data_IF_256800598048
#
_entry.id   IF_256800598048
#
_cell.length_a   1.000
_cell.length_b   1.000
_cell.length_c   1.000
_cell.angle_alpha   90.00
_cell.angle_beta   90.00
_cell.angle_gamma   90.00
#
_symmetry.space_group_name_H-M   'P 1'
#
loop_
_entity.id
_entity.type
_entity.pdbx_description
1 polymer ?
#
# COMPACT_ATOMS: atom_id res chain seq x y z
N UNK A 1 3.41 27.98 -21.70
CA UNK A 1 2.63 28.52 -19.96
C UNK A 1 1.89 27.05 -19.49
N UNK A 2 3.26 26.14 -18.86
CA UNK A 2 2.54 24.89 -18.18
C UNK A 2 1.23 25.02 -16.83
N UNK A 3 0.35 24.87 -17.62
CA UNK A 3 -0.48 24.61 -16.23
C UNK A 3 -0.76 23.88 -15.05
N UNK A 4 -0.23 24.44 -13.75
CA UNK A 4 0.34 23.67 -12.57
C UNK A 4 -1.40 22.91 -12.63
N UNK A 5 -1.05 21.53 -12.55
CA UNK A 5 -2.29 20.68 -11.86
C UNK A 5 -2.79 21.23 -10.45
N UNK A 6 -3.81 21.55 -10.16
CA UNK A 6 -4.49 21.39 -8.79
C UNK A 6 -4.70 20.65 -8.31
N UNK A 7 -3.92 19.93 -8.22
CA UNK A 7 -3.81 18.21 -7.31
C UNK A 7 -4.42 18.07 -6.30
N UNK A 8 -6.01 18.45 -5.57
CA UNK A 8 -6.47 18.40 -4.43
C UNK A 8 -6.02 17.60 -3.93
N UNK A 9 -5.73 17.33 -2.50
CA UNK A 9 -5.51 15.91 -2.41
C UNK A 9 -6.76 14.93 -2.42
N UNK A 10 -6.24 13.87 -2.53
CA UNK A 10 -6.93 12.37 -2.55
C UNK A 10 -7.62 12.08 -1.29
N UNK A 11 -8.17 12.66 -0.87
CA UNK A 11 -8.92 12.12 0.07
C UNK A 11 -8.99 10.75 -0.22
N UNK A 12 -8.38 10.01 0.82
CA UNK A 12 -8.33 8.25 0.81
C UNK A 12 -10.38 8.23 2.04
N UNK A 13 -11.28 8.06 0.29
CA UNK A 13 -12.38 7.65 1.18
C UNK A 13 -12.62 6.32 0.85
N UNK A 14 -11.90 5.34 0.70
CA UNK A 14 -11.99 3.73 1.28
C UNK A 14 -11.58 3.63 2.59
N UNK A 15 -11.40 4.91 3.38
CA UNK A 15 -11.13 4.05 4.72
C UNK A 15 -11.65 3.64 5.67
N UNK A 16 -11.72 2.33 5.91
CA UNK A 16 -12.12 1.34 6.95
C UNK A 16 -12.37 1.32 8.22
N UNK A 17 -12.13 2.24 8.57
CA UNK A 17 -11.98 3.22 9.90
C UNK A 17 -11.80 4.52 10.34
N UNK A 18 -13.08 4.68 11.39
CA UNK A 18 -13.62 6.02 11.80
C UNK A 18 -12.65 6.77 12.04
N UNK A 19 -12.84 8.28 12.13
CA UNK A 19 -11.40 9.19 12.66
C UNK A 19 -11.73 8.99 14.37
N UNK A 20 -13.07 8.92 15.07
CA UNK A 20 -12.97 8.87 16.21
C UNK A 20 -11.95 7.69 16.55
N UNK A 21 -11.95 6.44 16.17
CA UNK A 21 -11.35 4.84 16.53
C UNK A 21 -10.43 5.51 16.65
N UNK A 22 -9.67 6.07 15.51
CA UNK A 22 -7.90 6.65 15.32
C UNK A 22 -7.27 7.69 16.17
N UNK A 23 -8.48 8.59 16.87
CA UNK A 23 -8.14 9.61 17.79
C UNK A 23 -8.11 8.55 19.17
N UNK A 24 -8.80 7.41 19.61
CA UNK A 24 -8.75 6.73 20.40
C UNK A 24 -7.73 5.74 20.74
N UNK A 25 -7.13 5.45 19.56
CA UNK A 25 -6.24 5.08 19.36
C UNK A 25 -4.57 5.81 19.49
N UNK A 26 -4.93 6.58 19.42
CA UNK A 26 -3.63 8.01 19.31
C UNK A 26 -3.37 8.23 20.84
N UNK A 27 -4.72 8.92 21.52
CA UNK A 27 -5.11 9.06 22.86
C UNK A 27 -4.16 8.02 23.72
N UNK A 28 -4.74 7.13 23.57
CA UNK A 28 -4.06 5.68 24.53
C UNK A 28 -2.80 5.15 24.50
N UNK A 29 -1.75 6.22 23.35
CA UNK A 29 -0.83 5.89 23.26
C UNK A 29 0.09 7.77 23.31
N UNK A 30 -0.43 8.12 24.48
CA UNK A 30 -0.62 9.51 24.87
C UNK A 30 -0.15 10.76 23.95
N UNK A 31 -0.85 10.66 22.13
CA UNK A 31 -0.35 11.32 21.43
C UNK A 31 -2.20 12.14 21.33
N UNK A 32 -2.20 13.37 21.79
CA UNK A 32 -3.78 14.59 21.62
C UNK A 32 -3.47 14.59 20.35
N UNK A 33 -4.96 14.70 19.89
CA UNK A 33 -5.18 15.43 18.50
C UNK A 33 -6.27 15.85 18.34
N UNK A 34 -6.39 17.16 17.49
CA UNK A 34 -7.57 17.51 16.54
C UNK A 34 -7.79 16.41 15.64
N UNK A 35 -9.17 16.83 15.63
CA UNK A 35 -10.07 15.36 13.86
C UNK A 35 -9.09 16.34 13.01
N UNK A 36 -8.57 17.14 12.68
CA UNK A 36 -7.51 17.62 11.45
C UNK A 36 -6.36 16.63 11.59
N UNK A 37 -5.83 17.34 12.71
CA UNK A 37 -4.49 16.28 12.47
C UNK A 37 -4.81 14.80 12.73
N UNK A 38 -5.53 14.16 13.20
CA UNK A 38 -5.85 12.73 13.16
C UNK A 38 -6.06 12.65 11.11
N UNK A 39 -6.78 13.23 10.80
CA UNK A 39 -7.11 13.34 9.15
C UNK A 39 -5.70 13.30 8.82
N UNK A 40 -4.77 13.87 8.62
CA UNK A 40 -3.84 13.84 8.25
C UNK A 40 -2.42 12.66 8.69
N UNK A 41 -2.59 12.39 9.86
CA UNK A 41 -1.62 11.42 10.21
C UNK A 41 -2.48 10.17 9.64
N UNK A 42 -3.48 9.66 9.61
CA UNK A 42 -4.19 8.61 8.92
C UNK A 42 -4.00 8.93 7.57
N UNK A 43 -4.01 9.97 6.93
CA UNK A 43 -3.32 9.66 4.89
C UNK A 43 -2.04 9.51 5.04
N UNK A 44 -1.25 9.92 5.95
CA UNK A 44 0.11 9.52 5.81
C UNK A 44 0.69 8.30 6.14
N UNK A 45 -0.13 7.30 7.24
CA UNK A 45 -0.32 6.22 7.31
C UNK A 45 -1.11 5.18 6.00
N UNK A 46 -1.77 5.56 5.92
CA UNK A 46 -2.51 4.94 4.50
C UNK A 46 -1.45 5.11 3.30
N UNK A 47 -0.72 6.46 2.66
CA UNK A 47 0.36 6.22 1.99
C UNK A 47 1.58 5.34 2.36
N UNK A 48 2.05 5.45 3.30
CA UNK A 48 3.15 4.64 3.90
C UNK A 48 2.15 2.70 3.58
N UNK A 49 1.25 2.69 3.99
CA UNK A 49 0.84 1.33 4.03
C UNK A 49 0.81 0.84 2.52
N UNK A 50 0.05 1.92 1.77
CA UNK A 50 -0.02 1.66 -0.03
C UNK A 50 1.74 1.06 -0.81
N UNK A 51 2.73 1.91 -0.38
CA UNK A 51 3.77 2.30 -0.53
C UNK A 51 4.90 0.80 -0.40
N UNK A 52 3.84 -0.06 0.85
CA UNK A 52 4.61 -0.97 1.20
C UNK A 52 3.69 -2.12 0.72
N UNK A 53 2.73 -2.38 0.45
CA UNK A 53 2.09 -3.01 0.35
C UNK A 53 2.14 -3.70 -1.61
N UNK A 54 2.44 -2.44 -2.20
CA UNK A 54 2.77 -2.59 -3.29
C UNK A 54 4.12 -2.94 -3.52
N UNK A 55 5.01 -3.26 -2.24
CA UNK A 55 6.52 -3.86 -2.84
C UNK A 55 5.97 -5.47 -2.93
N UNK A 56 5.38 -5.97 -1.55
CA UNK A 56 5.02 -7.46 -1.23
C UNK A 56 4.78 -7.99 -2.57
N UNK A 57 3.04 -7.09 -3.42
CA UNK A 57 2.85 -7.83 -4.66
C UNK A 57 3.60 -7.76 -5.61
N UNK A 58 4.55 -7.35 -5.99
CA UNK A 58 6.02 -7.76 -6.92
C UNK A 58 7.17 -8.69 -6.55
N UNK A 59 6.89 -9.10 -5.24
CA UNK A 59 7.41 -10.11 -4.98
C UNK A 59 7.19 -11.60 -5.08
N UNK A 60 5.88 -11.56 -4.86
CA UNK A 60 5.13 -12.99 -5.09
C UNK A 60 4.76 -13.53 -6.71
N UNK A 61 5.33 -13.22 -7.16
CA UNK A 61 5.15 -13.64 -8.96
C UNK A 61 6.57 -13.93 -9.71
N UNK A 62 7.53 -13.82 -8.59
CA UNK A 62 8.59 -14.40 -9.26
C UNK A 62 9.35 -15.78 -8.75
N UNK A 63 8.24 -16.35 -8.12
CA UNK A 63 8.26 -17.89 -7.82
C UNK A 63 7.36 -18.68 -8.54
N UNK A 64 6.91 -18.39 -9.50
CA UNK A 64 5.38 -19.23 -10.30
C UNK A 64 6.14 -19.60 -12.43
N UNK A 65 7.39 -18.84 -12.32
CA UNK A 65 8.11 -19.18 -13.76
C UNK A 65 9.33 -20.28 -13.82
N UNK A 66 9.88 -20.34 -12.91
CA UNK A 66 11.01 -21.66 -12.92
C UNK A 66 10.72 -23.25 -12.80
N UNK A 67 9.25 -23.37 -12.62
CA UNK A 67 8.94 -24.95 -12.72
C UNK A 67 8.23 -25.07 -14.11
N UNK A 68 7.99 -24.49 -15.28
CA UNK A 68 7.54 -24.37 -16.83
C UNK A 68 9.00 -24.59 -17.50
N UNK A 69 10.20 -24.26 -17.07
CA UNK A 69 11.25 -24.55 -17.98
C UNK A 69 12.40 -25.56 -17.97
N UNK A 70 11.86 -26.60 -16.42
CA UNK A 70 13.18 -27.91 -16.53
C UNK A 70 12.08 -29.11 -17.24
N UNK A 71 10.91 -28.98 -17.56
CA UNK A 71 10.30 -30.27 -18.63
C UNK A 71 10.64 -30.06 -19.82
N UNK A 72 10.42 -28.99 -19.79
CA UNK A 72 10.79 -29.00 -21.81
C UNK A 72 12.51 -29.08 -21.97
N UNK A 73 13.04 -28.73 -20.88
CA UNK A 73 14.35 -29.24 -21.12
C UNK A 73 14.89 -30.31 -21.13
N UNK A 74 14.51 -31.22 -20.70
CA UNK A 74 14.53 -33.46 -20.52
C UNK A 74 13.98 -33.53 -21.72
N UNK A 75 12.79 -33.05 -22.45
CA UNK A 75 12.27 -33.92 -23.07
C UNK A 75 13.46 -33.52 -24.46
N UNK A 76 13.37 -32.30 -24.73
CA UNK A 76 14.59 -32.01 -26.02
C UNK A 76 15.73 -32.71 -26.00
N UNK A 77 16.13 -33.40 -24.83
CA UNK A 77 17.38 -33.93 -24.73
C UNK A 77 17.43 -35.60 -24.61
N UNK A 78 16.11 -36.02 -25.01
CA UNK A 78 16.46 -37.79 -25.14
C UNK A 78 15.72 -37.68 -26.30
N UNK A 79 15.45 -37.05 -27.24
CA UNK A 79 15.05 -36.91 -29.02
C UNK A 79 16.46 -36.96 -29.85
#
# INVERSE_FOLDING_TARGET
MEQISNNKPQFFSERKVSIAQVMEVLKKNGIETTEEQTKDILDFLYLLAKTHYDQSAQHTNYDKQQQGDFEHSITASIA
#
